data_IF_890635174611
#
_entry.id   IF_890635174611
#
_cell.length_a   1.000
_cell.length_b   1.000
_cell.length_c   1.000
_cell.angle_alpha   90.00
_cell.angle_beta   90.00
_cell.angle_gamma   90.00
#
_symmetry.space_group_name_H-M   'P 1'
#
loop_
_entity.id
_entity.type
_entity.pdbx_description
1 polymer ?
#
# COMPACT_ATOMS: atom_id res chain seq x y z
N UNK A 1 3.70 2.02 16.62
CA UNK A 1 2.09 2.40 15.35
C UNK A 1 2.11 1.13 14.57
N UNK A 2 0.77 0.93 14.10
CA UNK A 2 0.20 -0.70 13.39
C UNK A 2 0.78 0.02 11.72
N UNK A 3 1.27 -1.20 10.99
CA UNK A 3 1.17 -1.03 9.47
C UNK A 3 -0.07 -0.53 8.93
N UNK A 4 -0.18 0.73 8.07
CA UNK A 4 -0.93 0.99 7.07
C UNK A 4 -0.88 1.00 5.79
N UNK A 5 -1.32 0.12 4.93
CA UNK A 5 -1.62 -0.22 3.70
C UNK A 5 -2.87 1.25 3.38
N UNK A 6 -1.96 1.80 1.98
CA UNK A 6 -2.95 2.92 1.11
C UNK A 6 -3.31 2.49 -0.10
N UNK A 7 -4.79 2.41 -0.46
CA UNK A 7 -5.05 1.35 -1.90
C UNK A 7 -5.65 2.86 -2.20
N UNK A 8 -5.47 2.86 -3.85
CA UNK A 8 -6.82 4.07 -4.41
C UNK A 8 -8.23 3.27 -4.58
N UNK A 9 -9.13 4.05 -4.08
CA UNK A 9 -10.40 4.01 -4.46
C UNK A 9 -10.71 3.19 -5.82
N UNK A 10 -11.21 2.66 -6.21
CA UNK A 10 -11.48 2.69 -8.19
C UNK A 10 -12.93 3.44 -8.02
N UNK A 11 -12.61 3.59 -9.78
CA UNK A 11 -13.82 4.24 -10.31
C UNK A 11 -13.88 5.73 -10.36
N UNK A 12 -12.56 6.59 -10.65
CA UNK A 12 -11.94 7.72 -10.80
C UNK A 12 -11.84 8.26 -12.02
N UNK A 13 -11.87 9.32 -12.41
CA UNK A 13 -12.08 10.19 -13.29
C UNK A 13 -10.69 10.75 -13.70
N UNK A 14 -10.54 11.26 -14.49
CA UNK A 14 -8.89 11.58 -15.25
C UNK A 14 -9.00 12.71 -16.32
N UNK A 15 -9.46 13.52 -16.33
CA UNK A 15 -9.92 14.92 -17.33
C UNK A 15 -11.27 14.38 -17.84
N UNK A 16 -12.16 13.90 -17.62
CA UNK A 16 -13.27 13.88 -17.95
C UNK A 16 -13.30 12.28 -18.90
N UNK A 17 -12.16 11.80 -18.37
CA UNK A 17 -12.61 10.21 -18.56
C UNK A 17 -12.44 8.86 -17.72
N UNK A 18 -12.87 8.14 -17.77
CA UNK A 18 -13.47 7.22 -17.06
C UNK A 18 -14.60 6.14 -16.84
N UNK A 19 -14.85 5.37 -16.12
CA UNK A 19 -14.41 5.54 -14.67
C UNK A 19 -12.90 4.10 -14.74
N UNK A 20 -11.52 5.06 -14.44
CA UNK A 20 -10.84 3.98 -14.38
C UNK A 20 -10.30 3.50 -12.65
N UNK A 21 -9.74 2.61 -12.56
CA UNK A 21 -9.06 2.04 -11.94
C UNK A 21 -7.36 1.55 -11.64
N UNK A 22 -6.80 1.67 -10.60
CA UNK A 22 -5.30 1.56 -10.42
C UNK A 22 -5.29 -0.13 -10.35
N UNK A 23 -4.38 -0.74 -11.72
CA UNK A 23 -3.74 -2.17 -11.90
C UNK A 23 -3.22 -2.60 -10.27
N UNK A 24 -2.15 -1.62 -10.04
CA UNK A 24 -1.39 -2.40 -8.76
C UNK A 24 -2.00 -2.34 -7.65
N UNK A 25 -3.24 -1.25 -7.36
CA UNK A 25 -3.95 -1.63 -6.17
C UNK A 25 -5.09 -3.03 -6.66
N UNK A 26 -5.10 -3.03 -8.02
CA UNK A 26 -6.38 -4.14 -7.63
C UNK A 26 -5.71 -5.38 -7.79
N UNK A 27 -3.98 -5.44 -7.93
CA UNK A 27 -3.30 -6.54 -7.73
C UNK A 27 -3.49 -6.42 -5.98
N UNK A 28 -3.29 -5.79 -5.50
CA UNK A 28 -3.41 -5.75 -3.61
C UNK A 28 -4.26 -5.94 -3.35
N UNK A 29 -5.78 -5.39 -3.94
CA UNK A 29 -7.38 -5.85 -3.34
C UNK A 29 -7.31 -7.57 -3.38
N UNK A 30 -6.59 -8.09 -4.89
CA UNK A 30 -6.97 -9.17 -5.29
C UNK A 30 -6.41 -10.31 -4.04
N UNK A 31 -4.90 -10.05 -3.46
CA UNK A 31 -4.12 -10.60 -2.38
C UNK A 31 -4.92 -10.64 -0.96
N UNK A 32 -5.72 -9.14 -0.79
CA UNK A 32 -6.17 -9.36 0.41
C UNK A 32 -7.84 -10.04 0.59
N UNK A 33 -8.61 -9.97 -0.97
CA UNK A 33 -9.26 -11.41 -1.16
C UNK A 33 -9.55 -12.31 -1.11
N UNK A 34 -7.56 -12.99 -1.26
CA UNK A 34 -8.00 -14.19 -1.05
C UNK A 34 -7.11 -14.42 0.23
N UNK A 35 -6.95 -13.55 0.73
CA UNK A 35 -6.57 -13.93 2.33
C UNK A 35 -7.40 -13.12 3.53
N UNK A 36 -8.55 -13.13 3.54
CA UNK A 36 -9.70 -12.35 4.46
C UNK A 36 -9.22 -12.59 5.91
N UNK A 37 -8.45 -13.79 5.97
CA UNK A 37 -7.90 -13.83 7.47
C UNK A 37 -6.91 -12.20 7.96
N UNK A 38 -6.34 -11.72 7.02
CA UNK A 38 -5.76 -10.61 7.04
C UNK A 38 -6.88 -8.94 7.36
N UNK A 39 -7.31 -9.29 7.67
CA UNK A 39 -8.67 -8.14 7.86
C UNK A 39 -8.21 -8.00 9.31
N UNK A 40 -8.33 -6.55 9.79
CA UNK A 40 -7.75 -6.25 10.78
C UNK A 40 -6.38 -6.39 11.39
N UNK A 41 -5.51 -6.85 10.83
CA UNK A 41 -3.91 -7.11 11.27
C UNK A 41 -3.20 -5.91 11.27
N UNK A 42 -3.64 -5.23 10.51
CA UNK A 42 -3.21 -3.61 9.80
C UNK A 42 -4.12 -2.90 9.61
N UNK A 43 -3.52 -1.62 9.33
CA UNK A 43 -4.82 -0.57 8.70
C UNK A 43 -5.11 -0.54 7.27
N UNK A 44 -6.09 -0.49 6.51
CA UNK A 44 -6.15 -0.58 5.21
C UNK A 44 -6.98 0.87 4.94
N UNK A 45 -6.61 2.32 4.26
CA UNK A 45 -7.01 2.96 4.07
C UNK A 45 -7.20 3.14 2.45
N UNK A 46 -8.50 3.41 1.85
CA UNK A 46 -8.97 3.36 0.46
C UNK A 46 -9.11 5.29 0.41
N UNK A 47 -8.12 5.73 -0.54
CA UNK A 47 -7.81 6.97 -0.17
C UNK A 47 -8.25 7.22 -2.15
N UNK A 48 -8.44 8.77 -2.50
CA UNK A 48 -8.90 9.13 -3.29
C UNK A 48 -7.81 9.46 -4.83
N UNK A 49 -7.94 9.63 -5.79
CA UNK A 49 -6.58 9.95 -6.85
C UNK A 49 -6.77 10.96 -6.93
N UNK A 50 -7.11 11.82 -6.45
CA UNK A 50 -6.86 13.69 -6.48
C UNK A 50 -5.31 13.93 -6.21
N UNK A 51 -4.71 14.56 -6.96
CA UNK A 51 -3.30 15.01 -6.18
C UNK A 51 -3.23 16.88 -6.02
N UNK A 52 -2.36 17.04 -5.36
CA UNK A 52 -1.81 16.40 -3.86
C UNK A 52 -2.63 15.42 -2.92
N UNK A 53 -1.79 14.30 -2.65
CA UNK A 53 -2.88 13.20 -1.92
C UNK A 53 -2.71 13.85 -0.52
N UNK A 54 -3.55 13.88 0.12
CA UNK A 54 -3.91 14.89 2.01
C UNK A 54 -3.56 13.55 2.51
N UNK A 55 -3.60 12.54 2.57
CA UNK A 55 -3.44 10.97 3.16
C UNK A 55 -1.52 10.51 3.15
N UNK A 56 -1.16 10.67 1.85
CA UNK A 56 -0.07 10.24 2.01
C UNK A 56 1.20 11.82 2.24
N UNK A 57 1.20 13.15 1.80
CA UNK A 57 1.78 13.69 1.21
C UNK A 57 2.28 14.62 2.84
N UNK A 58 2.09 14.30 4.23
CA UNK A 58 2.29 14.49 5.41
C UNK A 58 2.89 13.27 5.65
N UNK A 59 3.35 12.13 5.43
CA UNK A 59 3.65 10.75 5.38
C UNK A 59 4.92 11.11 4.80
N UNK A 60 5.03 11.11 3.81
CA UNK A 60 5.77 10.79 2.67
C UNK A 60 6.34 12.03 2.11
N UNK A 61 5.89 12.92 1.66
CA UNK A 61 6.43 14.07 0.78
C UNK A 61 5.63 13.77 -0.39
N UNK A 62 5.73 14.83 -0.97
CA UNK A 62 5.16 15.32 -2.31
C UNK A 62 5.39 14.17 -3.65
N UNK A 63 6.58 13.47 -3.17
CA UNK A 63 7.39 12.80 -4.07
C UNK A 63 6.85 11.40 -3.98
N UNK A 64 6.50 11.12 -3.20
CA UNK A 64 6.19 9.60 -2.31
C UNK A 64 4.44 9.22 -2.27
N UNK A 65 3.72 10.26 -2.89
CA UNK A 65 2.16 9.96 -3.04
C UNK A 65 1.74 8.93 -3.74
N UNK A 66 2.52 8.11 -4.14
CA UNK A 66 1.96 6.90 -5.41
C UNK A 66 1.26 5.55 -4.47
N UNK A 67 0.24 4.65 -4.98
CA UNK A 67 -0.33 3.94 -4.58
C UNK A 67 -0.51 2.55 -5.01
N UNK A 68 -0.14 1.60 -4.86
CA UNK A 68 -0.10 1.04 -3.80
C UNK A 68 0.64 1.29 -2.59
N UNK A 69 0.97 1.47 -1.31
CA UNK A 69 1.94 1.97 -0.71
C UNK A 69 1.38 1.18 0.62
N UNK A 70 2.39 0.75 0.99
CA UNK A 70 2.29 0.00 2.46
C UNK A 70 3.27 1.43 3.46
N UNK A 71 3.08 1.61 4.22
CA UNK A 71 3.79 2.51 5.18
C UNK A 71 3.91 1.31 6.60
N UNK A 72 5.35 1.19 6.66
CA UNK A 72 5.64 0.33 7.97
C UNK A 72 5.49 1.14 9.67
N UNK A 73 4.82 0.80 10.52
CA UNK A 73 4.95 0.71 11.84
C UNK A 73 6.16 0.74 12.18
N UNK A 74 6.70 2.03 13.14
CA UNK A 74 7.83 1.83 14.24
C UNK A 74 8.62 0.93 14.43
N UNK A 75 8.17 -0.56 15.07
CA UNK A 75 8.48 -1.26 15.59
C UNK A 75 8.53 -2.68 14.60
N UNK A 76 7.69 -2.00 12.89
CA UNK A 76 7.99 -3.54 12.34
C UNK A 76 9.07 -3.87 12.11
N UNK A 77 9.03 -5.01 12.01
CA UNK A 77 10.52 -5.88 11.09
C UNK A 77 10.06 -6.23 9.61
N UNK A 78 11.53 -6.39 8.61
CA UNK A 78 10.93 -7.09 7.46
C UNK A 78 12.05 -7.37 6.73
N UNK A 79 12.83 -8.35 6.24
CA UNK A 79 13.57 -8.93 5.74
C UNK A 79 14.27 -7.98 4.64
N UNK A 80 15.99 -8.12 4.79
CA UNK A 80 16.90 -7.58 4.32
C UNK A 80 16.25 -7.44 2.62
N UNK A 81 16.00 -8.57 2.04
CA UNK A 81 15.83 -8.68 0.47
C UNK A 81 14.47 -7.69 0.25
N UNK A 82 13.53 -6.97 1.06
CA UNK A 82 12.54 -6.38 0.47
C UNK A 82 13.29 -4.67 0.13
N UNK A 83 12.87 -3.98 -0.82
CA UNK A 83 12.59 -2.28 -1.41
C UNK A 83 12.39 -1.98 -0.14
N UNK A 84 12.45 -1.10 0.85
CA UNK A 84 11.80 -0.56 1.83
C UNK A 84 12.63 0.94 1.84
N UNK A 85 11.85 1.64 1.02
CA UNK A 85 12.00 3.29 1.49
C UNK A 85 12.44 3.97 2.61
N UNK A 86 12.39 5.29 2.31
CA UNK A 86 12.32 6.27 3.68
C UNK A 86 12.06 7.46 3.51
N UNK A 87 11.19 8.00 3.72
CA UNK A 87 10.79 9.93 3.62
C UNK A 87 9.99 9.81 5.11
N UNK A 88 10.41 11.31 4.85
CA UNK A 88 9.66 12.22 6.22
C UNK A 88 10.32 11.23 7.95
N UNK A 89 10.92 10.20 8.12
CA UNK A 89 11.34 9.43 9.30
C UNK A 89 10.21 8.59 9.13
N UNK A 90 9.52 8.08 8.22
CA UNK A 90 8.77 6.91 7.68
C UNK A 90 9.50 6.03 6.88
N UNK A 91 9.49 4.53 6.94
CA UNK A 91 9.64 3.48 6.02
C UNK A 91 8.15 3.05 5.52
N UNK A 92 8.65 2.76 4.01
CA UNK A 92 7.67 2.22 3.45
C UNK A 92 8.04 1.42 2.29
N UNK A 93 7.34 0.52 1.58
CA UNK A 93 7.19 0.05 0.50
C UNK A 93 6.35 -0.02 -0.40
N UNK A 94 6.41 0.73 -1.72
CA UNK A 94 5.83 1.24 -3.08
C UNK A 94 5.54 0.24 -3.92
N UNK A 95 6.37 -0.88 -3.81
CA UNK A 95 6.46 -2.46 -5.24
C UNK A 95 5.36 -3.34 -5.01
N UNK A 96 4.53 -3.16 -5.63
CA UNK A 96 2.71 -3.75 -5.47
C UNK A 96 3.21 -5.59 -4.75
N UNK A 97 4.33 -6.23 -5.64
CA UNK A 97 4.70 -7.23 -5.09
C UNK A 97 5.57 -7.18 -4.54
N UNK A 98 6.30 -6.71 -3.68
CA UNK A 98 6.83 -6.46 -2.48
C UNK A 98 6.18 -5.96 -1.09
N UNK A 99 4.76 -5.35 -1.14
CA UNK A 99 4.20 -5.59 -0.40
C UNK A 99 3.24 -6.94 -0.08
N UNK A 100 2.69 -7.37 -1.18
CA UNK A 100 2.64 -9.02 -0.63
C UNK A 100 3.49 -9.72 -0.77
N UNK A 101 4.82 -10.28 -0.54
CA UNK A 101 5.76 -10.52 -0.01
C UNK A 101 5.71 -10.25 1.45
N UNK A 102 5.56 -9.08 1.38
CA UNK A 102 6.10 -8.30 2.83
C UNK A 102 4.98 -8.94 3.94
N UNK A 103 3.41 -9.11 3.52
CA UNK A 103 2.34 -9.32 4.11
C UNK A 103 2.14 -10.76 4.06
N UNK A 104 2.90 -11.28 3.36
CA UNK A 104 2.50 -12.85 3.20
C UNK A 104 3.57 -13.17 4.16
N UNK A 105 4.87 -13.14 4.35
CA UNK A 105 5.92 -13.47 5.07
C UNK A 105 5.51 -13.31 6.47
N UNK A 106 5.20 -11.71 6.91
CA UNK A 106 4.60 -11.45 8.24
C UNK A 106 3.52 -12.12 9.18
N UNK A 107 2.21 -12.40 7.94
CA UNK A 107 1.15 -13.12 8.34
C UNK A 107 1.18 -14.72 8.06
N UNK A 108 2.09 -15.41 7.64
CA UNK A 108 2.03 -16.83 7.41
C UNK A 108 0.92 -16.96 6.40
N UNK A 109 0.82 -16.24 5.08
CA UNK A 109 0.16 -16.59 4.23
C UNK A 109 0.87 -16.49 2.67
N UNK A 110 0.46 -16.80 1.52
CA UNK A 110 1.18 -17.11 0.66
C UNK A 110 1.88 -16.17 -0.12
N UNK A 111 2.94 -16.03 -0.88
CA UNK A 111 3.73 -14.90 -1.10
C UNK A 111 3.97 -15.12 -2.80
N UNK A 112 3.55 -14.38 -3.25
CA UNK A 112 3.68 -14.41 -5.00
C UNK A 112 4.46 -14.99 -5.49
N UNK A 113 4.99 -16.08 -6.67
CA UNK A 113 5.37 -16.67 -7.27
C UNK A 113 6.75 -15.66 -7.94
#
# INVERSE_FOLDING_TARGET
MTDTLYLLTPGYDVDGHGPHFCADCATVEGFLAYYPQLAGLFAIKRIGFSRPRPELVPLLGEAHQGCPVLVLGADSTFDADLPVLSANGRRFIDEPKAILRYLGRKHGVGTPS
#
